data_IF_964823188755
#
_entry.id   IF_964823188755
#
_cell.length_a   1.000
_cell.length_b   1.000
_cell.length_c   1.000
_cell.angle_alpha   90.00
_cell.angle_beta   90.00
_cell.angle_gamma   90.00
#
_symmetry.space_group_name_H-M   'P 1'
#
loop_
_entity.id
_entity.type
_entity.pdbx_description
1 polymer ?
#
# COMPACT_ATOMS: atom_id res chain seq x y z
N UNK A 1 -12.13 -9.18 -9.79
CA UNK A 1 -11.00 -8.60 -11.00
C UNK A 1 -10.09 -7.79 -10.74
N UNK A 2 -9.72 -7.33 -9.42
CA UNK A 2 -8.96 -5.78 -8.87
C UNK A 2 -7.19 -6.61 -8.69
N UNK A 3 -7.45 -7.88 -8.22
CA UNK A 3 -6.08 -8.61 -7.88
C UNK A 3 -4.74 -8.55 -8.92
N UNK A 4 -5.19 -8.88 -10.24
CA UNK A 4 -4.51 -9.12 -11.30
C UNK A 4 -4.16 -7.19 -11.62
N UNK A 5 -4.61 -6.42 -12.05
CA UNK A 5 -4.30 -5.66 -11.83
C UNK A 5 -3.44 -4.55 -10.70
N UNK A 6 -3.55 -5.41 -9.36
CA UNK A 6 -2.83 -4.39 -8.28
C UNK A 6 -1.35 -5.41 -8.54
N UNK A 7 -1.27 -6.85 -8.88
CA UNK A 7 -0.20 -7.30 -8.91
C UNK A 7 1.02 -6.41 -10.19
N UNK A 8 0.21 -6.25 -10.89
CA UNK A 8 1.24 -5.60 -12.49
C UNK A 8 1.81 -4.30 -12.12
N UNK A 9 0.77 -3.54 -11.35
CA UNK A 9 1.28 -2.09 -10.76
C UNK A 9 2.31 -2.39 -9.58
N UNK A 10 1.88 -3.54 -8.56
CA UNK A 10 3.75 -3.75 -8.00
C UNK A 10 4.81 -4.14 -8.26
N UNK A 11 4.26 -5.23 -9.91
CA UNK A 11 5.38 -5.32 -10.65
C UNK A 11 6.34 -4.44 -11.35
N UNK A 12 5.24 -3.43 -11.94
CA UNK A 12 5.96 -1.87 -12.68
C UNK A 12 7.01 -1.27 -11.26
N UNK A 13 6.65 -1.58 -9.93
CA UNK A 13 7.34 -0.78 -8.83
C UNK A 13 8.14 -1.34 -8.54
N UNK A 14 8.66 -2.50 -8.92
CA UNK A 14 9.63 -3.56 -8.70
C UNK A 14 10.54 -3.07 -9.57
N UNK A 15 10.37 -3.36 -10.71
CA UNK A 15 10.88 -2.91 -12.35
C UNK A 15 11.85 -1.53 -11.99
N UNK A 16 11.09 -0.63 -11.27
CA UNK A 16 11.23 0.63 -11.46
C UNK A 16 12.09 1.20 -10.46
N UNK A 17 11.93 0.21 -9.37
CA UNK A 17 12.52 0.70 -7.49
C UNK A 17 13.15 -0.57 -7.39
N UNK A 18 14.13 -1.57 -8.04
CA UNK A 18 14.49 -2.68 -7.27
C UNK A 18 14.98 -2.96 -6.09
N UNK A 19 15.68 -1.66 -5.16
CA UNK A 19 15.88 -1.76 -3.71
C UNK A 19 14.64 -1.82 -3.12
N UNK A 20 13.65 -1.03 -3.10
CA UNK A 20 12.42 -1.43 -2.26
C UNK A 20 12.02 -2.96 -1.96
N UNK A 21 11.53 -2.94 -0.59
CA UNK A 21 10.31 -4.16 -0.34
C UNK A 21 9.50 -4.74 -1.28
N UNK A 22 9.45 -5.15 -0.63
CA UNK A 22 7.47 -5.82 -1.00
C UNK A 22 7.12 -5.02 0.23
N UNK A 23 7.14 -4.93 0.85
CA UNK A 23 6.73 -3.78 2.58
C UNK A 23 6.54 -2.74 1.67
N UNK A 24 7.33 -2.08 1.40
CA UNK A 24 7.88 -0.66 1.01
C UNK A 24 6.64 -0.27 -0.25
N UNK A 25 6.82 -1.39 -1.57
CA UNK A 25 5.95 -1.15 -2.18
C UNK A 25 4.22 -1.43 -1.76
N UNK A 26 3.84 -2.02 -1.00
CA UNK A 26 2.73 -1.94 -0.02
C UNK A 26 2.64 -0.70 0.12
N UNK A 27 3.22 -0.14 1.03
CA UNK A 27 2.78 1.07 1.51
C UNK A 27 2.83 1.98 0.90
N UNK A 28 3.83 2.14 -0.41
CA UNK A 28 3.39 3.65 -1.38
C UNK A 28 2.29 3.15 -2.00
N UNK A 29 1.95 2.02 -2.04
CA UNK A 29 0.31 1.86 -2.83
C UNK A 29 -0.89 2.65 -2.29
N UNK A 30 -0.83 2.11 -0.65
CA UNK A 30 -1.91 2.49 0.32
C UNK A 30 -1.75 3.93 0.40
N UNK A 31 -0.36 4.69 0.46
CA UNK A 31 -0.42 6.13 1.21
C UNK A 31 -1.19 6.84 -0.19
N UNK A 32 -0.91 6.83 -1.40
CA UNK A 32 -0.97 7.20 -2.80
C UNK A 32 -2.39 7.03 -3.16
N UNK A 33 -3.05 6.58 -2.83
CA UNK A 33 -4.81 6.12 -2.62
C UNK A 33 -5.49 6.83 -2.96
N UNK A 34 -6.27 7.52 -3.94
CA UNK A 34 -7.23 8.45 -3.98
C UNK A 34 -8.34 8.42 -3.21
N UNK A 35 -8.70 8.95 -2.38
CA UNK A 35 -9.86 8.69 -1.74
C UNK A 35 -11.26 9.70 -2.18
N UNK A 36 -10.61 10.07 -3.24
CA UNK A 36 -11.55 10.99 -4.29
C UNK A 36 -11.93 10.59 -5.80
N UNK A 37 -13.01 10.82 -5.86
CA UNK A 37 -13.60 10.13 -7.47
C UNK A 37 -12.96 11.20 -8.00
N UNK A 38 -13.12 10.56 -9.47
CA UNK A 38 -13.19 12.44 -10.97
C UNK A 38 -13.73 13.48 -10.53
N UNK A 39 -14.61 13.30 -9.83
CA UNK A 39 -15.19 14.78 -9.56
C UNK A 39 -15.45 15.57 -8.34
N UNK A 40 -14.38 14.88 -7.67
CA UNK A 40 -13.60 15.69 -6.22
C UNK A 40 -14.41 15.08 -5.44
N UNK A 41 -15.26 14.43 -5.46
CA UNK A 41 -15.98 13.55 -4.35
C UNK A 41 -15.66 12.50 -3.69
N UNK A 42 -16.04 12.49 -2.16
CA UNK A 42 -15.66 11.14 -1.42
C UNK A 42 -16.73 9.79 -2.33
N UNK A 43 -15.60 8.58 -2.28
CA UNK A 43 -15.69 7.60 -2.96
C UNK A 43 -17.24 6.91 -2.65
N UNK A 44 -18.28 6.75 -3.00
CA UNK A 44 -19.58 6.36 -2.72
C UNK A 44 -19.64 4.85 -3.26
N UNK A 45 -20.48 4.46 -2.56
CA UNK A 45 -21.03 2.74 -2.47
C UNK A 45 -22.43 3.06 -3.31
N UNK A 46 -22.27 2.02 -4.48
CA UNK A 46 -23.12 1.51 -5.44
C UNK A 46 -23.90 0.64 -5.12
N UNK A 47 -23.58 0.12 -3.76
CA UNK A 47 -24.75 -0.71 -2.94
C UNK A 47 -25.60 -0.35 -1.51
N UNK A 48 -25.08 0.94 -1.46
CA UNK A 48 -25.94 1.91 -0.30
C UNK A 48 -25.99 3.21 -1.00
N UNK A 49 -27.55 3.49 -1.71
CA UNK A 49 -27.75 4.59 -2.05
C UNK A 49 -27.10 5.58 -2.57
N UNK A 50 -25.63 5.51 -3.02
CA UNK A 50 -24.24 5.76 -3.08
C UNK A 50 -23.94 7.01 -2.27
N UNK A 51 -24.37 6.50 -0.64
CA UNK A 51 -23.68 7.33 0.69
C UNK A 51 -22.18 7.06 0.75
N UNK A 52 -21.55 7.95 1.66
CA UNK A 52 -20.27 7.86 1.42
C UNK A 52 -19.43 6.76 1.42
N UNK A 53 -18.59 6.12 1.14
CA UNK A 53 -18.37 4.88 1.70
C UNK A 53 -17.62 4.73 3.02
N UNK A 54 -17.62 3.57 3.15
CA UNK A 54 -16.89 3.44 4.70
C UNK A 54 -15.47 3.03 4.13
N UNK A 55 -14.49 3.00 4.89
CA UNK A 55 -12.51 2.41 4.88
C UNK A 55 -13.01 1.06 5.19
N UNK A 56 -14.33 0.05 5.90
CA UNK A 56 -13.82 -0.91 5.41
C UNK A 56 -14.53 -1.97 4.28
N UNK A 57 -15.72 -0.74 3.66
CA UNK A 57 -16.14 -1.10 2.32
C UNK A 57 -14.38 -0.98 1.14
N UNK A 58 -13.94 0.44 1.35
CA UNK A 58 -13.03 0.58 0.70
C UNK A 58 -11.41 0.30 0.35
N UNK A 59 -11.38 -0.60 2.02
CA UNK A 59 -10.21 -0.45 2.35
C UNK A 59 -8.89 0.45 1.93
N UNK A 60 -8.08 0.22 1.24
CA UNK A 60 -7.11 1.63 0.48
C UNK A 60 -7.21 2.46 -0.49
N UNK A 61 -8.68 2.60 -0.78
CA UNK A 61 -8.95 3.32 -1.59
C UNK A 61 -8.70 3.30 -3.01
N UNK A 62 -9.05 4.24 -4.16
CA UNK A 62 -8.51 3.68 -5.53
C UNK A 62 -6.73 4.20 -5.54
N UNK A 63 -6.06 2.93 -6.22
CA UNK A 63 -4.66 3.13 -5.91
C UNK A 63 -4.52 3.90 -7.73
N UNK A 64 -3.48 4.58 -7.04
CA UNK A 64 -3.13 6.01 -8.28
C UNK A 64 -1.72 5.78 -8.91
N UNK A 65 -1.16 4.86 -9.73
CA UNK A 65 -0.14 4.43 -10.48
C UNK A 65 1.26 5.75 -10.51
N UNK A 66 0.86 6.67 -10.70
CA UNK A 66 1.76 8.23 -11.20
C UNK A 66 2.16 8.51 -10.04
N UNK A 67 1.05 8.42 -8.96
CA UNK A 67 1.72 9.19 -7.86
C UNK A 67 2.53 7.90 -6.68
N UNK A 68 2.09 6.80 -6.79
CA UNK A 68 3.08 5.51 -6.37
C UNK A 68 4.40 5.24 -6.80
N UNK A 69 4.41 6.21 -8.17
CA UNK A 69 6.09 6.27 -8.96
C UNK A 69 6.68 7.39 -8.49
N UNK A 70 6.17 8.46 -8.32
CA UNK A 70 6.91 9.72 -7.72
C UNK A 70 7.71 9.56 -6.25
N UNK A 71 6.73 8.51 -5.50
CA UNK A 71 7.12 8.48 -3.93
C UNK A 71 8.69 8.06 -3.71
N UNK A 72 9.03 7.74 -4.63
CA UNK A 72 10.80 7.92 -4.50
C UNK A 72 11.31 8.43 -3.65
N UNK A 73 10.99 9.55 -2.91
CA UNK A 73 11.87 10.36 -2.01
C UNK A 73 11.09 10.43 -0.80
N UNK A 74 10.23 10.00 -0.61
CA UNK A 74 9.37 10.44 0.98
C UNK A 74 9.57 9.18 1.84
N UNK A 75 10.27 8.33 1.43
CA UNK A 75 10.16 6.93 1.69
C UNK A 75 11.41 7.02 3.08
N UNK A 76 11.90 7.86 3.26
CA UNK A 76 13.32 7.70 3.88
C UNK A 76 13.31 7.01 5.11
N UNK A 77 12.12 7.73 6.03
CA UNK A 77 12.41 7.51 7.48
C UNK A 77 11.59 7.05 8.22
N UNK A 78 10.49 6.80 7.79
CA UNK A 78 9.30 5.73 8.75
C UNK A 78 8.41 4.58 7.88
N UNK A 79 9.18 4.36 6.77
CA UNK A 79 8.97 2.69 6.01
C UNK A 79 10.28 2.02 6.62
N UNK A 80 11.57 2.21 6.68
CA UNK A 80 12.53 1.79 6.89
C UNK A 80 12.32 1.10 8.96
N UNK A 81 11.69 1.66 9.60
CA UNK A 81 11.83 1.33 10.99
C UNK A 81 10.19 0.50 10.88
N UNK A 82 9.75 0.51 10.27
CA UNK A 82 8.35 -0.58 10.46
C UNK A 82 8.74 -1.71 9.94
N UNK A 83 9.61 -2.09 8.79
CA UNK A 83 10.23 -2.99 7.80
C UNK A 83 11.34 -3.63 8.69
N UNK A 84 12.43 -2.93 9.47
CA UNK A 84 12.98 -3.42 10.80
C UNK A 84 11.92 -4.19 11.86
N UNK A 85 11.10 -3.44 12.63
CA UNK A 85 10.39 -4.17 13.29
C UNK A 85 10.10 -5.04 13.10
N UNK A 86 9.58 -5.66 11.89
CA UNK A 86 9.17 -7.25 11.75
C UNK A 86 9.99 -7.95 11.28
N UNK A 87 11.03 -7.42 10.92
CA UNK A 87 12.32 -8.59 10.49
C UNK A 87 13.48 -8.60 11.95
N UNK A 88 13.33 -7.64 12.96
CA UNK A 88 13.60 -8.09 14.84
C UNK A 88 12.63 -8.91 15.50
N UNK A 89 11.40 -8.80 15.40
CA UNK A 89 10.42 -9.65 15.46
C UNK A 89 10.45 -11.11 15.16
N UNK A 90 10.79 -11.53 13.84
CA UNK A 90 10.53 -12.41 13.75
C UNK A 90 12.12 -13.31 14.06
N UNK A 91 13.51 -12.53 13.86
CA UNK A 91 14.42 -13.01 14.24
C UNK A 91 14.57 -13.59 16.03
N UNK A 92 13.47 -12.91 16.70
CA UNK A 92 13.39 -12.87 18.09
C UNK A 92 12.47 -14.54 18.47
N UNK A 93 11.25 -14.30 17.18
CA UNK A 93 10.65 -15.64 17.57
C UNK A 93 11.33 -16.67 16.80
N UNK A 94 12.30 -16.80 16.01
CA UNK A 94 13.46 -18.24 15.93
C UNK A 94 14.70 -18.52 16.79
N UNK A 95 14.99 -17.00 17.88
CA UNK A 95 16.09 -17.27 18.41
C UNK A 95 15.02 -17.91 19.65
N UNK A 96 14.10 -17.63 19.91
CA UNK A 96 13.17 -18.31 21.46
C UNK A 96 12.40 -19.87 20.92
N UNK A 97 12.65 -20.43 19.82
CA UNK A 97 12.37 -21.68 19.26
C UNK A 97 13.46 -22.58 19.73
N UNK A 98 14.60 -22.07 19.86
CA UNK A 98 15.98 -23.00 20.30
C UNK A 98 16.53 -23.09 21.40
N UNK A 99 15.70 -22.69 22.64
CA UNK A 99 15.74 -22.36 23.57
C UNK A 99 14.47 -22.96 24.49
#
# INVERSE_FOLDING_TARGET
MACPCISRIAELLTATHPNWSLAAIRFAMMTTANQFDNTQKPIKNMVFDYEVSTPLALGTWQVDPNRTLNLGSRLCNECYTQANLINHKIKLLLLKSIT
#
